data_IF_799356010206
#
_entry.id   IF_799356010206
#
_cell.length_a   1.000
_cell.length_b   1.000
_cell.length_c   1.000
_cell.angle_alpha   90.00
_cell.angle_beta   90.00
_cell.angle_gamma   90.00
#
_symmetry.space_group_name_H-M   'P 1'
#
loop_
_entity.id
_entity.type
_entity.pdbx_description
1 polymer ?
#
# COMPACT_ATOMS: atom_id res chain seq x y z
N UNK A 1 -36.10 35.26 -18.93
CA UNK A 1 -35.56 34.86 -19.53
C UNK A 1 -34.60 34.06 -19.20
N UNK A 2 -34.76 32.46 -18.59
CA UNK A 2 -33.74 31.46 -18.62
C UNK A 2 -32.85 31.08 -19.22
N UNK A 3 -31.82 31.11 -18.90
CA UNK A 3 -30.36 30.85 -19.52
C UNK A 3 -30.20 29.72 -19.29
N UNK A 4 -29.69 28.63 -20.16
CA UNK A 4 -29.52 26.78 -20.15
C UNK A 4 -29.18 26.70 -19.57
N UNK A 5 -28.51 26.22 -18.68
CA UNK A 5 -28.18 25.47 -17.72
C UNK A 5 -27.25 23.64 -18.24
N UNK A 6 -26.51 23.71 -19.04
CA UNK A 6 -26.05 22.50 -19.62
C UNK A 6 -24.41 22.83 -19.55
N UNK A 7 -23.17 22.43 -19.35
CA UNK A 7 -23.24 20.75 -19.25
C UNK A 7 -22.17 20.38 -17.71
N UNK A 8 -22.37 19.28 -16.83
CA UNK A 8 -21.62 18.73 -16.33
C UNK A 8 -21.37 17.56 -17.20
N UNK A 9 -20.05 16.80 -18.05
CA UNK A 9 -20.20 15.49 -17.93
C UNK A 9 -20.43 14.52 -16.97
N UNK A 10 -21.37 13.91 -17.20
CA UNK A 10 -21.75 12.59 -16.92
C UNK A 10 -20.46 11.69 -17.31
N UNK A 11 -20.06 10.92 -16.20
CA UNK A 11 -19.18 9.64 -16.21
C UNK A 11 -19.79 9.12 -16.99
N UNK A 12 -19.15 8.08 -18.13
CA UNK A 12 -20.10 7.28 -18.85
C UNK A 12 -20.10 6.13 -17.62
N UNK A 13 -21.66 5.55 -17.77
CA UNK A 13 -22.75 4.92 -16.82
C UNK A 13 -22.76 5.14 -15.46
N UNK A 14 -22.69 6.91 -15.13
CA UNK A 14 -23.43 7.08 -13.49
C UNK A 14 -25.13 6.93 -14.10
N UNK A 15 -25.86 6.11 -13.33
CA UNK A 15 -26.91 6.55 -13.36
C UNK A 15 -27.65 7.25 -11.94
N UNK A 16 -28.26 8.55 -12.62
CA UNK A 16 -28.70 9.36 -11.86
C UNK A 16 -29.99 9.17 -11.48
N UNK A 17 -31.17 8.39 -10.52
CA UNK A 17 -32.19 7.90 -9.64
C UNK A 17 -33.12 9.08 -9.43
N UNK A 18 -32.30 10.28 -9.14
CA UNK A 18 -32.89 11.72 -8.08
C UNK A 18 -32.05 12.82 -9.25
N UNK A 19 -32.76 13.88 -9.48
CA UNK A 19 -32.20 15.00 -10.26
C UNK A 19 -31.20 15.73 -9.22
N UNK A 20 -30.22 16.10 -9.56
CA UNK A 20 -29.10 16.06 -8.49
C UNK A 20 -28.88 17.63 -8.55
N UNK A 21 -30.30 18.32 -8.14
CA UNK A 21 -30.42 20.06 -7.72
C UNK A 21 -30.73 19.61 -6.11
N UNK A 22 -31.17 18.48 -5.44
CA UNK A 22 -31.68 18.67 -4.46
C UNK A 22 -30.48 17.81 -3.16
N UNK A 23 -29.54 17.78 -3.29
CA UNK A 23 -28.76 16.82 -2.53
C UNK A 23 -27.16 17.41 -2.66
N UNK A 24 -26.54 17.60 -1.42
CA UNK A 24 -25.70 18.06 -1.17
C UNK A 24 -24.45 17.02 -1.53
N UNK A 25 -23.44 17.97 -1.83
CA UNK A 25 -22.23 16.98 -2.88
C UNK A 25 -21.75 15.56 -1.94
N UNK A 26 -21.84 15.76 -0.96
CA UNK A 26 -21.49 14.71 -0.09
C UNK A 26 -22.34 13.41 0.38
N UNK A 27 -23.65 13.63 -0.37
CA UNK A 27 -25.37 13.00 -0.24
C UNK A 27 -24.98 11.99 -2.12
N UNK A 28 -24.31 12.64 -2.91
CA UNK A 28 -24.26 12.00 -4.28
C UNK A 28 -23.98 10.87 -4.39
N UNK A 29 -24.74 9.67 -3.73
CA UNK A 29 -24.56 8.02 -4.11
C UNK A 29 -24.85 7.69 -5.48
N UNK A 30 -23.78 7.73 -6.49
CA UNK A 30 -23.39 7.23 -8.03
C UNK A 30 -23.24 5.94 -7.24
N UNK A 31 -24.47 5.57 -8.16
CA UNK A 31 -24.67 3.82 -7.99
C UNK A 31 -23.80 3.79 -8.85
N UNK A 32 -22.88 2.73 -9.04
CA UNK A 32 -22.25 2.30 -10.50
C UNK A 32 -23.05 1.44 -10.71
N UNK A 33 -23.58 1.15 -12.30
CA UNK A 33 -24.85 0.43 -12.96
C UNK A 33 -24.47 -0.46 -12.77
N UNK A 34 -24.89 -2.04 -12.91
CA UNK A 34 -24.62 -3.55 -12.80
C UNK A 34 -23.75 -3.88 -14.27
N UNK A 35 -23.47 -3.30 -15.37
CA UNK A 35 -22.64 -3.12 -16.37
C UNK A 35 -21.60 -2.66 -16.09
N UNK A 36 -21.38 -1.70 -15.71
CA UNK A 36 -20.53 -0.85 -15.20
C UNK A 36 -19.82 -1.77 -13.83
N UNK A 37 -20.69 -2.39 -12.93
CA UNK A 37 -20.13 -3.24 -11.92
C UNK A 37 -19.06 -4.52 -12.53
N UNK A 38 -19.79 -4.87 -13.53
CA UNK A 38 -19.07 -6.21 -14.31
C UNK A 38 -17.98 -5.80 -15.21
N UNK A 39 -18.05 -5.14 -16.09
CA UNK A 39 -16.81 -4.48 -16.36
C UNK A 39 -15.80 -3.96 -15.51
N UNK A 40 -15.79 -3.18 -14.68
CA UNK A 40 -14.55 -2.98 -13.51
C UNK A 40 -14.07 -4.08 -12.75
N UNK A 41 -14.99 -5.43 -12.44
CA UNK A 41 -14.79 -6.52 -12.39
C UNK A 41 -13.44 -6.66 -13.18
N UNK A 42 -14.05 -7.29 -14.46
CA UNK A 42 -13.53 -7.76 -15.58
C UNK A 42 -11.73 -6.91 -15.64
N UNK A 43 -11.78 -5.70 -15.48
CA UNK A 43 -10.52 -4.98 -15.37
C UNK A 43 -9.87 -5.60 -13.90
N UNK A 44 -10.87 -5.69 -12.86
CA UNK A 44 -9.53 -6.06 -11.83
C UNK A 44 -9.11 -7.55 -11.97
N UNK A 45 -9.77 -8.58 -13.01
CA UNK A 45 -9.04 -9.70 -13.31
C UNK A 45 -7.90 -9.25 -14.13
N UNK A 46 -8.44 -8.34 -15.26
CA UNK A 46 -7.02 -8.25 -15.72
C UNK A 46 -6.07 -7.47 -15.15
N UNK A 47 -5.81 -6.66 -14.49
CA UNK A 47 -5.29 -6.01 -13.89
C UNK A 47 -4.32 -7.27 -13.18
N UNK A 48 -5.26 -8.22 -12.15
CA UNK A 48 -4.13 -8.99 -11.88
C UNK A 48 -3.25 -10.36 -12.72
N UNK A 49 -3.96 -10.12 -13.73
CA UNK A 49 -3.14 -10.91 -15.16
C UNK A 49 -2.00 -10.22 -15.73
N UNK A 50 -2.26 -9.11 -15.84
CA UNK A 50 -0.75 -8.38 -16.31
C UNK A 50 0.18 -7.91 -15.11
N UNK A 51 -0.11 -8.15 -13.72
CA UNK A 51 0.74 -8.59 -12.50
C UNK A 51 1.41 -9.74 -12.79
N UNK A 52 0.66 -10.97 -12.87
CA UNK A 52 1.27 -12.04 -13.21
C UNK A 52 2.30 -12.32 -14.09
N UNK A 53 1.90 -11.16 -15.66
CA UNK A 53 2.86 -11.14 -16.85
C UNK A 53 4.06 -10.15 -16.06
N UNK A 54 3.87 -9.71 -15.70
CA UNK A 54 5.45 -8.58 -15.02
C UNK A 54 6.21 -9.00 -13.77
N UNK A 55 5.14 -10.27 -13.18
CA UNK A 55 6.30 -10.93 -12.44
C UNK A 55 7.48 -12.16 -13.24
N UNK A 56 6.55 -12.49 -14.55
CA UNK A 56 7.32 -13.36 -15.63
C UNK A 56 8.15 -12.43 -15.91
N UNK A 57 8.22 -11.10 -16.29
CA UNK A 57 8.93 -10.50 -17.10
C UNK A 57 10.26 -9.85 -16.58
N UNK A 58 10.08 -9.85 -14.42
CA UNK A 58 11.33 -10.04 -14.05
C UNK A 58 11.79 -11.06 -13.75
N UNK A 59 11.30 -12.31 -13.90
CA UNK A 59 12.02 -13.58 -13.54
C UNK A 59 12.72 -14.02 -14.72
N UNK A 60 12.35 -13.82 -15.83
CA UNK A 60 13.19 -13.48 -17.06
C UNK A 60 14.41 -12.69 -17.32
N UNK A 61 14.36 -11.38 -16.84
CA UNK A 61 15.36 -10.37 -16.75
C UNK A 61 16.22 -10.89 -15.96
N UNK A 62 16.07 -11.78 -14.03
CA UNK A 62 16.75 -12.06 -13.73
C UNK A 62 17.80 -13.59 -14.39
N UNK A 63 17.24 -14.54 -14.94
CA UNK A 63 17.53 -15.45 -16.00
C UNK A 63 18.65 -15.17 -16.59
N UNK A 64 18.40 -13.25 -17.37
CA UNK A 64 19.46 -13.26 -18.00
C UNK A 64 20.52 -12.46 -17.48
N UNK A 65 20.81 -12.23 -16.12
CA UNK A 65 21.23 -11.18 -15.61
C UNK A 65 22.83 -12.49 -15.14
N UNK A 66 22.89 -13.48 -14.65
CA UNK A 66 23.70 -14.27 -14.78
C UNK A 66 23.68 -14.11 -13.50
N UNK A 67 24.52 -15.61 -12.40
CA UNK A 67 25.25 -14.93 -11.03
C UNK A 67 26.01 -14.03 -10.25
N UNK A 68 26.56 -13.77 -11.64
CA UNK A 68 27.82 -12.72 -11.48
C UNK A 68 27.34 -11.28 -11.30
N UNK A 69 26.94 -10.54 -11.82
CA UNK A 69 26.11 -9.40 -11.45
C UNK A 69 24.68 -9.03 -10.61
N UNK A 70 24.67 -10.29 -10.15
CA UNK A 70 23.59 -10.05 -8.97
C UNK A 70 24.38 -9.38 -7.50
N UNK A 71 25.87 -10.34 -7.22
CA UNK A 71 26.24 -10.15 -6.07
C UNK A 71 26.78 -8.30 -6.25
N UNK A 72 26.78 -8.09 -6.77
CA UNK A 72 27.10 -6.60 -6.71
C UNK A 72 25.85 -5.50 -6.80
N UNK A 73 24.95 -6.03 -7.08
CA UNK A 73 23.54 -5.39 -6.48
C UNK A 73 23.02 -5.84 -5.42
N UNK A 74 23.56 -6.83 -4.97
CA UNK A 74 23.24 -7.34 -3.67
C UNK A 74 24.05 -6.41 -2.34
N UNK A 75 24.98 -6.56 -2.70
CA UNK A 75 26.29 -5.78 -1.75
C UNK A 75 26.30 -4.25 -1.38
N UNK A 76 25.19 -3.11 -2.16
CA UNK A 76 24.58 -2.00 -2.03
C UNK A 76 23.40 -2.62 -1.68
N UNK A 77 22.46 -3.44 -1.54
CA UNK A 77 21.35 -3.95 -0.86
C UNK A 77 21.63 -3.89 0.98
N UNK A 78 22.62 -4.24 1.47
CA UNK A 78 23.16 -4.09 2.86
C UNK A 78 22.85 -2.98 3.79
N UNK A 79 22.17 -2.03 3.00
CA UNK A 79 22.40 -1.29 4.34
C UNK A 79 20.55 -0.67 4.59
N UNK A 80 20.37 -1.39 5.80
CA UNK A 80 18.91 -1.36 5.65
C UNK A 80 17.92 -0.04 5.83
N UNK A 81 18.89 1.11 6.67
CA UNK A 81 18.08 2.48 6.47
C UNK A 81 18.35 3.28 5.03
N UNK A 82 19.19 2.78 4.01
CA UNK A 82 19.08 3.15 2.99
C UNK A 82 17.72 2.53 2.24
N UNK A 83 17.55 1.27 2.39
CA UNK A 83 16.30 0.52 2.25
C UNK A 83 14.91 0.93 2.60
N UNK A 84 14.86 1.91 3.80
CA UNK A 84 14.39 2.27 4.38
C UNK A 84 13.56 3.53 3.80
N UNK A 85 14.58 4.29 3.46
CA UNK A 85 14.55 5.64 3.02
C UNK A 85 13.61 5.73 1.34
N UNK A 86 14.29 4.63 0.95
CA UNK A 86 13.63 4.39 -0.41
C UNK A 86 12.29 4.06 -0.36
N UNK A 87 11.90 2.70 0.43
CA UNK A 87 10.54 2.69 0.75
C UNK A 87 9.65 4.00 1.24
N UNK A 88 9.84 4.67 2.18
CA UNK A 88 9.48 6.01 2.31
C UNK A 88 9.21 6.40 1.09
N UNK A 89 9.84 7.49 0.29
CA UNK A 89 10.16 8.22 -0.76
C UNK A 89 9.21 7.47 -1.53
N UNK A 90 9.65 5.93 -2.29
CA UNK A 90 9.02 5.26 -3.33
C UNK A 90 7.33 5.20 -3.10
N UNK A 91 6.98 5.19 -1.96
CA UNK A 91 5.46 5.59 -1.77
C UNK A 91 5.19 6.11 -1.88
N UNK A 92 5.76 7.32 -0.83
CA UNK A 92 5.24 8.84 -1.43
C UNK A 92 5.11 9.57 -2.77
N UNK A 93 6.28 8.66 -4.16
CA UNK A 93 6.06 8.99 -5.25
C UNK A 93 4.51 8.66 -5.66
N UNK A 94 4.69 7.11 -5.46
CA UNK A 94 3.74 6.25 -5.95
C UNK A 94 2.35 6.59 -5.42
N UNK A 95 2.15 7.05 -3.68
CA UNK A 95 1.04 7.37 -3.39
C UNK A 95 0.16 5.95 -3.09
N UNK A 96 1.18 4.39 -3.00
CA UNK A 96 0.34 3.57 -2.80
C UNK A 96 1.84 2.45 -2.44
N UNK A 97 1.30 2.06 -1.07
CA UNK A 97 2.15 1.06 -0.58
C UNK A 97 1.77 -0.88 -1.00
N UNK A 98 0.52 -1.04 -1.50
CA UNK A 98 0.03 -1.79 -1.95
C UNK A 98 0.87 -2.21 -3.08
N UNK A 99 1.05 -1.57 -4.45
CA UNK A 99 1.94 -1.55 -5.56
C UNK A 99 3.32 -1.55 -5.07
N UNK A 100 3.80 -0.65 -4.05
CA UNK A 100 5.63 -0.81 -4.30
C UNK A 100 5.77 -2.06 -3.23
N UNK A 101 5.01 -2.60 -2.40
CA UNK A 101 5.18 -3.64 -1.36
C UNK A 101 4.99 -5.36 -2.30
N UNK A 102 4.10 -5.24 -3.19
CA UNK A 102 3.70 -6.24 -4.10
C UNK A 102 5.17 -6.83 -5.00
N UNK A 103 5.69 -5.04 -5.58
CA UNK A 103 7.06 -5.28 -6.17
C UNK A 103 8.02 -5.75 -5.43
N UNK A 104 8.34 -5.64 -4.21
CA UNK A 104 9.52 -5.90 -3.22
C UNK A 104 8.96 -7.36 -3.33
N UNK A 105 7.78 -7.67 -2.84
CA UNK A 105 7.56 -8.88 -2.69
C UNK A 105 7.85 -10.05 -3.71
N UNK A 106 7.62 -9.56 -5.27
CA UNK A 106 8.00 -9.97 -6.32
C UNK A 106 9.62 -10.00 -6.38
N UNK A 107 10.17 -9.19 -6.27
CA UNK A 107 11.76 -8.99 -6.28
C UNK A 107 12.77 -10.07 -5.65
N UNK A 108 11.92 -10.14 -4.45
CA UNK A 108 12.30 -11.05 -3.44
C UNK A 108 12.13 -12.49 -3.57
N UNK A 109 10.73 -12.64 -3.93
CA UNK A 109 9.78 -13.98 -4.98
C UNK A 109 11.23 -14.23 -6.48
N UNK A 110 11.69 -13.24 -7.18
CA UNK A 110 12.38 -13.54 -8.24
C UNK A 110 14.15 -13.63 -7.92
N UNK A 111 14.35 -13.13 -6.85
CA UNK A 111 16.09 -13.52 -6.02
C UNK A 111 17.05 -12.04 -6.53
N UNK A 112 15.85 -10.86 -6.71
CA UNK A 112 16.56 -9.71 -6.99
C UNK A 112 17.03 -8.84 -5.81
N UNK A 113 16.22 -9.13 -5.02
CA UNK A 113 16.60 -8.60 -3.53
C UNK A 113 16.30 -9.53 -2.61
N UNK A 114 17.39 -9.35 -1.14
CA UNK A 114 17.61 -9.92 -0.42
C UNK A 114 16.13 -9.81 0.31
N UNK A 115 15.53 -11.15 1.78
CA UNK A 115 15.08 -10.70 2.66
C UNK A 115 14.78 -9.35 3.12
N UNK A 116 15.97 -9.25 3.80
CA UNK A 116 16.14 -8.36 4.69
C UNK A 116 16.25 -6.95 3.98
N UNK A 117 16.85 -6.70 3.28
CA UNK A 117 16.46 -5.03 2.34
C UNK A 117 14.90 -4.90 2.00
N UNK A 118 14.42 -5.80 2.04
CA UNK A 118 12.97 -5.90 1.73
C UNK A 118 11.95 -5.77 3.15
N UNK A 119 12.12 -6.67 3.87
CA UNK A 119 11.79 -5.58 5.23
C UNK A 119 12.15 -4.50 5.59
N UNK A 120 13.48 -3.73 4.97
CA UNK A 120 13.32 -2.49 5.31
C UNK A 120 12.56 -1.56 4.48
N UNK A 121 12.50 -2.03 3.06
CA UNK A 121 11.66 -0.96 2.04
C UNK A 121 10.06 -1.10 2.36
N UNK A 122 9.73 -2.39 3.48
CA UNK A 122 8.75 -2.42 3.61
C UNK A 122 8.34 -1.49 4.72
N UNK A 123 8.91 -1.85 5.39
CA UNK A 123 9.13 -0.87 7.01
C UNK A 123 8.72 0.82 6.44
N UNK A 124 9.83 1.18 5.49
CA UNK A 124 9.54 2.78 4.60
C UNK A 124 8.37 2.88 3.99
N UNK A 125 7.60 2.01 3.16
CA UNK A 125 6.67 1.85 2.23
C UNK A 125 5.15 2.24 3.67
N UNK A 126 5.19 1.29 4.69
CA UNK A 126 4.05 1.47 5.64
C UNK A 126 4.28 3.36 6.30
N UNK A 127 5.32 3.61 6.35
CA UNK A 127 5.21 5.40 7.04
C UNK A 127 4.94 5.59 5.38
N UNK A 128 5.43 5.71 4.22
CA UNK A 128 5.68 6.39 3.28
C UNK A 128 3.70 6.98 2.64
N UNK A 129 3.06 5.81 2.93
CA UNK A 129 1.70 5.77 2.67
C UNK A 129 1.01 6.85 3.73
N UNK A 130 1.06 7.38 4.61
CA UNK A 130 0.35 8.00 5.57
C UNK A 130 0.30 9.23 5.20
N UNK A 131 0.99 10.02 4.55
CA UNK A 131 1.09 11.06 3.45
C UNK A 131 -0.18 11.26 3.14
N UNK A 132 -1.08 10.54 2.58
CA UNK A 132 -2.03 10.19 1.69
C UNK A 132 -3.14 10.70 2.43
N UNK A 133 -3.33 10.13 3.93
CA UNK A 133 -4.50 10.78 4.92
C UNK A 133 -4.02 12.40 5.31
N UNK A 134 -2.80 12.84 5.51
CA UNK A 134 -2.13 13.58 6.01
C UNK A 134 -2.72 14.91 4.77
N UNK A 135 -2.66 14.84 3.43
CA UNK A 135 -3.03 15.48 2.39
C UNK A 135 -4.68 15.37 2.75
N UNK A 136 -5.61 14.77 2.59
CA UNK A 136 -6.99 14.68 2.82
C UNK A 136 -7.19 15.87 4.42
N UNK A 137 -5.97 15.79 5.55
CA UNK A 137 -6.70 17.04 6.27
C UNK A 137 -6.42 18.01 6.15
N UNK A 138 -5.67 18.16 5.31
CA UNK A 138 -5.15 19.20 4.28
C UNK A 138 -5.96 20.36 3.99
N UNK A 139 -6.48 19.53 3.07
CA UNK A 139 -7.90 20.07 2.50
C UNK A 139 -9.02 20.71 3.44
N UNK A 140 -9.14 20.05 4.85
CA UNK A 140 -9.77 21.23 5.69
C UNK A 140 -8.65 22.36 6.14
N UNK A 141 -7.93 22.87 5.36
CA UNK A 141 -6.95 24.45 6.16
C UNK A 141 -7.64 25.85 5.90
N UNK A 142 -9.27 25.19 5.31
CA UNK A 142 -9.89 26.47 5.50
C UNK A 142 -11.02 26.45 6.91
N UNK A 143 -11.01 25.46 6.95
CA UNK A 143 -11.91 25.14 8.47
C UNK A 143 -11.09 24.98 10.15
N UNK A 144 -11.43 26.09 10.44
CA UNK A 144 -10.34 26.00 12.01
C UNK A 144 -10.80 25.08 12.77
N UNK A 145 -11.83 25.00 13.08
CA UNK A 145 -12.66 23.86 14.18
C UNK A 145 -12.06 22.69 13.51
N UNK A 146 -12.48 21.87 12.46
CA UNK A 146 -12.11 20.75 11.66
C UNK A 146 -10.68 20.24 11.17
N UNK A 147 -9.54 21.17 11.27
CA UNK A 147 -8.38 20.97 11.23
C UNK A 147 -8.17 20.18 11.80
N UNK A 148 -7.77 20.74 13.21
CA UNK A 148 -6.86 19.49 14.08
C UNK A 148 -7.29 18.33 14.45
N UNK A 149 -8.39 18.42 14.43
CA UNK A 149 -9.74 16.58 14.73
C UNK A 149 -8.45 16.00 13.46
N UNK A 150 -9.19 16.77 12.15
CA UNK A 150 -8.90 15.99 10.85
C UNK A 150 -7.02 15.42 10.73
N UNK A 151 -6.35 16.64 11.32
CA UNK A 151 -4.79 16.45 11.39
C UNK A 151 -4.74 15.17 12.09
N UNK A 152 -5.15 15.17 13.18
CA UNK A 152 -4.88 14.10 14.59
C UNK A 152 -5.33 12.91 13.79
N UNK A 153 -6.21 12.63 13.32
CA UNK A 153 -6.59 11.12 12.73
C UNK A 153 -5.69 11.18 11.49
N UNK A 154 -5.06 11.75 11.05
CA UNK A 154 -4.12 11.69 10.20
C UNK A 154 -2.58 11.59 10.73
N UNK A 155 -2.49 11.91 11.82
CA UNK A 155 -1.11 11.86 12.47
C UNK A 155 -1.19 10.63 13.41
N UNK A 156 -2.42 10.26 13.77
CA UNK A 156 -2.35 8.82 14.55
C UNK A 156 -1.64 7.76 13.64
N UNK A 157 -2.33 7.56 12.00
CA UNK A 157 -1.53 6.57 11.46
C UNK A 157 0.02 6.77 10.79
N UNK A 158 0.20 8.10 10.85
CA UNK A 158 2.17 8.23 10.91
C UNK A 158 2.80 7.73 12.03
N UNK A 159 1.92 8.37 13.20
CA UNK A 159 2.41 8.40 14.77
C UNK A 159 3.20 6.85 14.96
N UNK A 160 1.82 6.21 14.40
CA UNK A 160 1.53 4.45 14.63
C UNK A 160 2.90 4.11 14.36
N UNK A 161 2.92 3.84 12.85
CA UNK A 161 3.82 3.41 11.59
C UNK A 161 5.11 3.67 12.25
N UNK A 162 5.42 5.10 12.15
CA UNK A 162 6.74 5.39 12.84
C UNK A 162 7.59 5.03 14.02
N UNK A 163 6.52 4.98 14.68
CA UNK A 163 6.56 4.06 16.57
C UNK A 163 7.08 2.43 15.80
N UNK A 164 5.96 1.73 15.12
CA UNK A 164 6.38 0.40 14.97
C UNK A 164 7.68 0.69 14.44
N UNK A 165 8.47 0.93 13.03
CA UNK A 165 9.52 0.83 12.36
C UNK A 165 10.38 1.44 13.41
N UNK A 166 10.50 2.22 14.39
CA UNK A 166 11.55 3.03 15.56
C UNK A 166 11.67 1.81 16.58
N UNK A 167 10.42 1.21 16.60
CA UNK A 167 11.08 0.05 17.96
C UNK A 167 11.07 -1.49 16.85
N UNK A 168 10.67 -1.35 15.75
CA UNK A 168 10.62 -3.19 15.29
C UNK A 168 12.22 -2.61 14.47
N UNK A 169 12.52 -2.45 13.92
CA UNK A 169 14.02 -1.63 12.95
C UNK A 169 15.13 -2.44 13.50
N UNK A 170 15.15 -1.50 14.97
CA UNK A 170 16.37 -1.96 15.44
C UNK A 170 16.39 -3.09 15.76
N UNK A 171 15.45 -3.72 16.74
CA UNK A 171 15.06 -5.37 17.14
C UNK A 171 15.01 -6.43 15.64
N UNK A 172 15.03 -5.79 14.87
CA UNK A 172 15.29 -6.73 13.31
C UNK A 172 16.78 -7.02 13.17
N UNK A 173 17.51 -6.06 13.35
CA UNK A 173 19.03 -5.82 12.95
C UNK A 173 19.38 -6.61 13.86
N UNK A 174 18.94 -6.21 15.04
CA UNK A 174 19.97 -7.17 16.24
C UNK A 174 19.47 -8.66 16.64
N UNK A 175 18.50 -9.02 16.34
CA UNK A 175 17.72 -10.32 16.69
C UNK A 175 17.24 -10.82 15.53
N UNK A 176 17.24 -10.10 14.32
CA UNK A 176 16.15 -10.96 13.23
C UNK A 176 14.62 -11.13 13.34
N UNK A 177 14.09 -11.19 14.62
CA UNK A 177 12.94 -11.58 14.84
C UNK A 177 11.73 -11.67 13.76
N UNK A 178 11.37 -11.02 12.70
CA UNK A 178 10.49 -11.08 11.75
C UNK A 178 11.09 -11.81 10.89
N UNK A 179 12.02 -11.70 10.56
CA UNK A 179 12.76 -12.56 9.25
C UNK A 179 12.76 -13.99 9.64
N UNK A 180 13.17 -14.05 11.15
CA UNK A 180 13.29 -15.55 11.53
C UNK A 180 11.64 -16.12 11.77
N UNK A 181 10.84 -15.53 11.84
CA UNK A 181 9.55 -15.92 12.27
C UNK A 181 8.83 -16.03 10.93
N UNK A 182 8.75 -15.34 9.79
CA UNK A 182 8.67 -15.00 8.80
C UNK A 182 8.99 -16.61 7.98
N UNK A 183 10.41 -16.98 8.00
CA UNK A 183 10.46 -18.32 7.51
C UNK A 183 10.05 -19.26 8.20
N UNK A 184 9.67 -19.25 9.29
CA UNK A 184 9.33 -20.72 10.37
C UNK A 184 7.98 -20.56 10.14
N UNK A 185 7.41 -19.07 9.78
CA UNK A 185 5.84 -19.39 9.48
C UNK A 185 5.67 -20.31 8.02
N UNK A 186 6.35 -19.85 7.24
CA UNK A 186 6.64 -20.07 5.28
C UNK A 186 6.85 -21.66 5.72
N UNK A 187 7.88 -22.36 6.63
CA UNK A 187 7.68 -23.87 6.30
C UNK A 187 7.37 -23.98 7.11
N UNK A 188 6.93 -24.01 7.82
CA UNK A 188 5.84 -24.94 8.63
C UNK A 188 4.43 -24.61 8.06
N UNK A 189 3.77 -24.39 7.67
CA UNK A 189 2.45 -23.66 6.61
C UNK A 189 2.76 -24.57 5.32
N UNK A 190 3.72 -24.35 4.91
CA UNK A 190 3.86 -24.52 3.42
C UNK A 190 4.79 -25.75 2.85
N UNK A 191 5.75 -25.94 3.74
CA UNK A 191 6.68 -26.77 4.04
C UNK A 191 7.93 -26.46 3.41
N UNK A 192 8.97 -27.06 2.66
CA UNK A 192 10.48 -26.70 1.92
C UNK A 192 9.76 -26.23 0.17
N UNK A 193 8.00 -27.29 -0.20
CA UNK A 193 7.89 -27.56 -1.08
C UNK A 193 6.89 -25.91 -1.00
N UNK A 194 6.67 -24.51 -1.41
CA UNK A 194 5.34 -23.55 -1.98
C UNK A 194 4.35 -24.29 -2.64
N UNK A 195 2.85 -24.35 -1.93
CA UNK A 195 1.53 -24.83 -2.73
C UNK A 195 1.79 -23.85 -4.14
N UNK A 196 2.79 -24.95 -5.30
CA UNK A 196 2.43 -24.54 -6.70
C UNK A 196 0.62 -24.94 -6.71
N UNK A 197 -0.14 -24.10 -7.06
CA UNK A 197 -1.27 -24.07 -7.38
C UNK A 197 -0.98 -24.77 -9.28
N UNK A 198 -1.13 -26.00 -9.46
CA UNK A 198 -0.80 -27.02 -11.14
C UNK A 198 -1.19 -25.91 -11.77
N UNK A 199 -1.44 -24.20 -11.43
CA UNK A 199 -1.57 -23.64 -13.11
C UNK A 199 -0.11 -23.12 -12.99
N UNK A 200 1.35 -23.28 -12.72
CA UNK A 200 2.10 -22.66 -13.57
C UNK A 200 2.44 -23.51 -15.15
N UNK A 201 1.85 -24.54 -15.62
CA UNK A 201 1.97 -24.73 -17.17
C UNK A 201 0.76 -23.72 -17.36
N UNK A 202 -0.42 -23.43 -17.05
CA UNK A 202 -1.40 -22.48 -17.84
C UNK A 202 -1.02 -21.42 -17.73
N UNK A 203 -0.48 -20.96 -16.47
CA UNK A 203 0.41 -19.29 -16.19
C UNK A 203 0.96 -19.20 -17.60
N UNK A 204 2.12 -19.81 -17.49
CA UNK A 204 3.27 -19.49 -18.50
C UNK A 204 2.52 -19.72 -19.41
N UNK A 205 1.69 -20.69 -20.04
CA UNK A 205 0.87 -21.01 -21.40
C UNK A 205 0.62 -19.04 -21.66
N UNK A 206 -0.45 -18.82 -20.76
CA UNK A 206 -0.60 -17.76 -20.93
C UNK A 206 -0.16 -16.37 -20.42
N UNK A 207 0.87 -16.47 -19.93
CA UNK A 207 1.55 -15.24 -19.60
C UNK A 207 2.95 -15.94 -21.14
N UNK A 208 3.28 -16.24 -21.72
CA UNK A 208 3.94 -16.94 -22.28
C UNK A 208 4.30 -15.67 -23.48
N UNK A 209 3.45 -15.32 -24.23
CA UNK A 209 3.30 -14.44 -25.59
C UNK A 209 3.89 -13.29 -25.14
N UNK A 210 3.44 -12.74 -23.68
CA UNK A 210 3.99 -11.51 -23.36
C UNK A 210 4.91 -11.46 -22.93
N UNK A 211 5.22 -12.30 -22.46
CA UNK A 211 6.65 -12.66 -21.49
C UNK A 211 8.04 -12.53 -22.86
N UNK A 212 7.22 -12.99 -23.83
CA UNK A 212 8.30 -13.39 -24.93
C UNK A 212 8.40 -12.01 -25.55
N UNK A 213 7.31 -11.22 -26.16
CA UNK A 213 7.51 -10.12 -26.68
C UNK A 213 7.86 -8.73 -25.87
N UNK A 214 7.83 -8.50 -24.72
CA UNK A 214 8.46 -7.51 -23.85
C UNK A 214 9.59 -7.77 -22.67
N UNK A 215 10.31 -9.02 -22.77
CA UNK A 215 11.00 -9.90 -22.12
C UNK A 215 12.91 -9.88 -22.80
N UNK A 216 13.43 -10.37 -22.36
CA UNK A 216 14.88 -10.75 -22.63
C UNK A 216 15.05 -10.65 -24.30
N UNK A 217 14.22 -11.77 -24.44
CA UNK A 217 14.83 -12.35 -25.95
C UNK A 217 14.05 -10.94 -27.03
N UNK A 218 13.16 -10.68 -26.70
CA UNK A 218 12.72 -9.37 -27.87
C UNK A 218 13.68 -8.51 -27.72
N UNK A 219 14.23 -7.54 -26.21
CA UNK A 219 15.15 -6.49 -25.83
C UNK A 219 16.05 -7.30 -26.60
N UNK A 220 16.91 -8.16 -26.56
CA UNK A 220 18.29 -8.30 -27.28
C UNK A 220 17.98 -8.59 -28.66
N UNK A 221 17.06 -8.71 -29.66
CA UNK A 221 17.38 -8.38 -30.61
C UNK A 221 17.89 -6.46 -31.38
N UNK A 222 17.48 -5.99 -30.32
CA UNK A 222 17.77 -4.47 -30.19
C UNK A 222 18.93 -4.25 -29.42
N UNK A 223 19.62 -4.54 -28.28
CA UNK A 223 20.30 -4.12 -27.53
C UNK A 223 21.12 -5.64 -27.16
N UNK A 224 22.63 -5.25 -27.89
CA UNK A 224 23.46 -6.25 -27.85
C UNK A 224 24.37 -6.75 -26.46
N UNK A 225 24.12 -6.07 -25.21
CA UNK A 225 24.69 -6.34 -24.23
C UNK A 225 23.84 -6.75 -23.39
N UNK A 226 23.99 -8.28 -22.28
CA UNK A 226 23.20 -8.88 -22.21
C UNK A 226 22.72 -8.61 -20.82
N UNK A 227 23.14 -7.48 -19.75
CA UNK A 227 22.97 -7.30 -18.98
C UNK A 227 21.92 -5.78 -19.04
N UNK A 228 22.13 -4.96 -19.93
CA UNK A 228 21.19 -3.94 -19.85
C UNK A 228 20.05 -4.87 -20.39
N UNK A 229 19.68 -5.92 -21.80
CA UNK A 229 18.88 -6.32 -21.61
C UNK A 229 17.71 -6.82 -20.70
N UNK A 230 18.78 -7.67 -19.60
CA UNK A 230 18.20 -8.56 -18.07
C UNK A 230 17.45 -7.50 -17.07
N UNK A 231 18.34 -5.84 -17.23
CA UNK A 231 17.90 -5.02 -16.55
C UNK A 231 15.96 -4.20 -17.25
N UNK A 232 16.35 -4.17 -18.07
CA UNK A 232 15.63 -3.57 -18.89
C UNK A 232 14.16 -4.44 -18.98
N UNK A 233 14.37 -5.67 -19.03
CA UNK A 233 13.17 -6.81 -18.79
C UNK A 233 12.64 -6.40 -17.28
N UNK A 234 13.78 -6.66 -16.12
CA UNK A 234 12.63 -6.67 -15.39
C UNK A 234 12.54 -5.03 -14.72
N UNK A 235 13.01 -3.91 -15.59
CA UNK A 235 12.02 -2.40 -14.98
C UNK A 235 10.85 -2.78 -16.16
N UNK A 236 10.62 -3.36 -17.17
CA UNK A 236 9.44 -3.45 -17.67
C UNK A 236 8.24 -4.30 -17.13
N UNK A 237 9.53 -4.99 -16.24
CA UNK A 237 8.07 -6.20 -15.24
C UNK A 237 7.72 -5.57 -13.89
N UNK A 238 8.84 -4.54 -13.46
CA UNK A 238 7.76 -3.69 -12.78
C UNK A 238 7.40 -2.43 -12.91
N UNK A 239 7.13 -1.75 -14.29
CA UNK A 239 6.37 -1.01 -14.37
C UNK A 239 4.77 -1.70 -14.75
N UNK A 240 4.52 -3.07 -14.63
CA UNK A 240 3.91 -3.63 -15.58
C UNK A 240 2.85 -4.09 -14.18
N UNK A 241 3.91 -4.74 -13.06
CA UNK A 241 3.23 -4.51 -11.77
C UNK A 241 3.11 -3.54 -11.12
N UNK A 242 3.85 -2.17 -11.14
CA UNK A 242 2.85 -0.73 -11.14
C UNK A 242 1.81 -0.55 -11.61
N UNK A 243 1.41 -0.31 -12.74
CA UNK A 243 0.35 -0.09 -13.82
C UNK A 243 -1.17 -0.86 -13.43
N UNK A 244 -0.66 -2.04 -13.19
CA UNK A 244 -1.52 -3.09 -12.78
C UNK A 244 -2.19 -2.94 -11.42
N UNK A 245 -1.25 -3.06 -9.82
CA UNK A 245 -1.78 -2.24 -9.00
C UNK A 245 -2.04 -1.03 -8.64
N UNK A 246 -2.01 -0.19 -9.61
CA UNK A 246 -2.89 1.12 -9.77
C UNK A 246 -4.05 1.24 -10.37
N UNK A 247 -4.25 0.44 -11.49
CA UNK A 247 -5.33 -0.04 -12.15
C UNK A 247 -6.40 -0.74 -10.89
N UNK A 248 -5.92 -2.03 -10.11
CA UNK A 248 -6.39 -2.57 -9.17
C UNK A 248 -7.09 -1.42 -7.94
N UNK A 249 -6.55 -1.04 -7.53
CA UNK A 249 -6.65 0.01 -6.41
C UNK A 249 -7.51 0.84 -7.47
N UNK A 250 -7.51 1.98 -7.91
CA UNK A 250 -8.78 2.29 -8.85
C UNK A 250 -9.77 1.94 -9.01
N UNK A 251 -10.15 0.33 -9.25
CA UNK A 251 -11.33 -0.11 -9.37
C UNK A 251 -12.01 -0.37 -8.69
N UNK A 252 -11.12 -0.84 -7.62
CA UNK A 252 -11.32 -1.68 -6.01
C UNK A 252 -12.07 -0.62 -5.22
N UNK A 253 -11.30 0.87 -5.30
CA UNK A 253 -11.65 1.76 -4.57
C UNK A 253 -13.64 2.51 -5.30
N UNK A 254 -13.12 2.00 -6.38
CA UNK A 254 -14.52 2.97 -7.42
C UNK A 254 -16.06 1.64 -6.71
N UNK A 255 -15.47 0.69 -7.26
CA UNK A 255 -16.14 -0.66 -6.72
C UNK A 255 -17.09 -0.82 -5.13
N UNK A 256 -15.68 -0.25 -4.00
CA UNK A 256 -16.05 -0.37 -3.14
C UNK A 256 -16.72 1.00 -2.31
N UNK A 257 -16.44 2.30 -3.35
CA UNK A 257 -17.06 3.39 -2.27
C UNK A 257 -17.87 3.47 -1.49
N UNK A 258 -19.20 3.17 -2.52
CA UNK A 258 -20.37 2.62 -1.22
C UNK A 258 -20.52 2.02 -0.19
N UNK A 259 -20.17 0.41 -0.56
CA UNK A 259 -20.22 0.17 1.11
C UNK A 259 -19.25 0.14 1.95
N UNK A 260 -18.20 0.93 1.58
CA UNK A 260 -17.21 1.64 2.95
C UNK A 260 -17.59 2.78 3.13
N UNK A 261 -18.36 3.32 2.82
CA UNK A 261 -19.44 4.96 3.30
C UNK A 261 -20.43 3.96 4.14
N UNK A 262 -21.26 2.94 4.01
CA UNK A 262 -22.20 2.89 5.05
C UNK A 262 -21.68 1.76 6.01
N UNK A 263 -20.35 0.83 5.75
CA UNK A 263 -19.68 0.37 7.19
C UNK A 263 -18.93 1.43 8.14
N UNK A 264 -18.51 2.44 7.25
CA UNK A 264 -18.08 3.59 8.51
C UNK A 264 -19.13 4.56 8.65
N UNK A 265 -20.56 4.48 8.26
CA UNK A 265 -21.01 5.62 8.98
C UNK A 265 -22.07 4.54 9.97
N UNK A 266 -21.70 3.30 9.48
CA UNK A 266 -22.55 2.02 10.99
C UNK A 266 -21.10 1.93 12.10
N UNK A 267 -20.08 2.96 12.43
CA UNK A 267 -19.01 2.74 12.99
C UNK A 267 -18.88 3.83 14.15
N UNK A 268 -19.82 4.94 13.02
CA UNK A 268 -19.93 6.21 13.67
C UNK A 268 -20.63 6.42 14.97
N UNK A 269 -20.52 5.35 15.85
CA UNK A 269 -20.95 5.38 17.47
C UNK A 269 -20.27 5.40 18.25
N UNK A 270 -20.43 6.40 19.18
CA UNK A 270 -19.74 6.69 20.11
C UNK A 270 -19.69 5.82 21.30
N UNK A 271 -20.34 4.66 21.12
CA UNK A 271 -19.90 3.34 22.00
C UNK A 271 -18.88 2.23 21.76
N UNK A 272 -18.16 2.46 20.31
CA UNK A 272 -17.45 1.26 20.26
C UNK A 272 -16.34 1.37 21.31
N UNK A 273 -15.75 -0.04 21.23
CA UNK A 273 -13.94 -0.04 21.23
C UNK A 273 -13.47 0.04 20.39
N UNK A 274 -12.15 0.42 20.86
CA UNK A 274 -11.34 -0.05 19.57
C UNK A 274 -10.91 -1.00 19.05
N UNK A 275 -11.01 -1.93 19.38
CA UNK A 275 -11.27 -3.52 18.81
C UNK A 275 -12.33 -3.08 17.86
N UNK A 276 -13.64 -3.00 18.30
CA UNK A 276 -14.70 -2.97 17.04
C UNK A 276 -13.99 -2.17 16.04
N UNK A 277 -13.64 -1.04 16.38
CA UNK A 277 -13.34 0.09 15.13
C UNK A 277 -11.51 -0.84 14.32
N UNK A 278 -10.71 -1.22 15.05
CA UNK A 278 -10.03 -2.20 14.48
C UNK A 278 -10.56 -3.35 13.33
N UNK A 279 -11.75 -4.06 13.76
CA UNK A 279 -12.20 -5.29 13.00
C UNK A 279 -12.91 -3.99 11.96
N UNK A 280 -13.55 -3.07 12.04
CA UNK A 280 -14.23 -2.20 10.70
C UNK A 280 -13.02 -1.85 9.74
N UNK A 281 -11.92 -1.22 10.59
CA UNK A 281 -10.86 -1.07 9.18
C UNK A 281 -10.33 -2.17 8.59
N UNK A 282 -9.66 -2.92 9.36
CA UNK A 282 -9.74 -4.48 8.96
C UNK A 282 -10.65 -5.29 7.95
N UNK A 283 -12.32 -5.34 7.99
CA UNK A 283 -13.30 -5.61 7.02
C UNK A 283 -12.85 -4.61 5.61
N UNK A 284 -12.77 -3.42 6.08
CA UNK A 284 -13.04 -2.19 4.68
C UNK A 284 -11.80 -2.21 3.92
N UNK A 285 -10.62 -2.61 4.77
CA UNK A 285 -9.57 -2.58 4.04
C UNK A 285 -8.91 -4.07 2.63
N UNK A 286 -9.90 -5.53 3.56
CA UNK A 286 -9.69 -6.11 3.12
C UNK A 286 -10.44 -6.60 1.57
N UNK A 287 -11.99 -5.61 1.78
CA UNK A 287 -12.77 -5.11 0.83
C UNK A 287 -12.01 -4.02 -0.55
N UNK A 288 -11.58 -3.11 0.09
CA UNK A 288 -10.73 -2.09 -0.90
C UNK A 288 -9.82 -2.56 -1.20
N UNK A 289 -8.72 -3.56 -0.76
CA UNK A 289 -7.72 -3.73 -0.87
C UNK A 289 -6.85 -2.28 -0.53
N UNK A 290 -7.04 -1.19 -0.20
CA UNK A 290 -6.30 -0.32 0.20
C UNK A 290 -6.31 0.77 1.64
N UNK A 291 -5.61 0.54 2.11
CA UNK A 291 -5.55 1.32 3.59
C UNK A 291 -5.11 2.61 3.19
N UNK A 292 -4.73 3.30 2.56
CA UNK A 292 -4.99 4.53 2.13
C UNK A 292 -6.59 5.12 1.57
N UNK A 293 -7.23 4.38 1.36
CA UNK A 293 -8.19 4.76 1.46
C UNK A 293 -9.30 4.39 1.96
N UNK A 294 -9.19 3.51 3.17
CA UNK A 294 -9.82 3.44 4.33
C UNK A 294 -9.67 4.34 5.14
N UNK A 295 -8.20 4.77 5.59
CA UNK A 295 -7.47 5.78 6.19
C UNK A 295 -7.88 6.91 6.10
N UNK A 296 -7.84 7.53 4.46
CA UNK A 296 -8.59 8.59 4.18
C UNK A 296 -9.53 9.03 4.85
N UNK A 297 -10.61 7.93 4.36
CA UNK A 297 -11.99 8.03 4.94
C UNK A 297 -12.41 8.36 6.58
N UNK A 298 -11.57 7.75 6.55
CA UNK A 298 -11.71 7.94 8.28
C UNK A 298 -11.65 10.33 8.68
N UNK A 299 -10.95 10.54 8.01
CA UNK A 299 -10.49 12.24 8.03
C UNK A 299 -11.32 12.73 8.19
N UNK A 300 -12.94 12.56 7.11
CA UNK A 300 -13.86 13.43 6.97
C UNK A 300 -14.79 13.28 8.16
N UNK A 301 -14.96 12.17 8.98
CA UNK A 301 -15.70 11.87 10.07
C UNK A 301 -14.74 12.57 11.57
N UNK A 302 -13.42 12.56 11.66
CA UNK A 302 -12.97 12.40 12.53
C UNK A 302 -12.83 14.70 12.30
N UNK A 303 -12.43 15.22 11.01
CA UNK A 303 -12.84 16.61 11.01
C UNK A 303 -14.12 16.88 11.21
N UNK A 304 -15.17 16.09 11.06
CA UNK A 304 -16.49 16.73 12.05
C UNK A 304 -17.22 16.48 13.14
N UNK A 305 -15.90 16.00 13.82
CA UNK A 305 -15.71 15.89 15.80
C UNK A 305 -17.04 14.04 15.58
N UNK A 306 -17.07 13.45 14.27
CA UNK A 306 -18.71 12.47 14.84
C UNK A 306 -17.28 11.22 15.11
N UNK A 307 -15.95 11.35 14.63
CA UNK A 307 -15.35 10.14 15.10
C UNK A 307 -13.90 10.41 16.02
N UNK A 308 -13.36 10.24 17.26
CA UNK A 308 -12.61 10.59 18.04
C UNK A 308 -11.12 9.94 17.47
N UNK A 309 -10.38 10.65 18.24
CA UNK A 309 -9.05 10.25 17.42
C UNK A 309 -8.44 8.49 18.16
N UNK A 310 -9.46 8.04 19.16
CA UNK A 310 -9.04 6.68 19.49
C UNK A 310 -10.01 5.77 18.80
N UNK A 311 -10.90 6.12 18.23
CA UNK A 311 -11.45 5.41 17.29
C UNK A 311 -10.88 5.37 15.46
N UNK A 312 -10.26 6.38 15.30
CA UNK A 312 -9.80 6.86 14.31
C UNK A 312 -8.56 5.87 14.53
N UNK A 313 -7.76 5.61 15.41
CA UNK A 313 -6.94 4.54 15.63
C UNK A 313 -7.05 3.30 15.53
N UNK A 314 -7.87 2.62 15.91
CA UNK A 314 -8.42 1.69 15.55
C UNK A 314 -8.88 1.18 14.16
N UNK A 315 -9.68 2.26 13.44
CA UNK A 315 -9.65 2.35 12.19
C UNK A 315 -7.99 1.96 11.21
N UNK A 316 -7.46 2.93 11.80
CA UNK A 316 -6.23 3.11 10.86
C UNK A 316 -5.37 1.50 11.35
N UNK A 317 -5.06 0.84 12.52
CA UNK A 317 -4.38 0.01 12.75
C UNK A 317 -5.16 -1.38 11.76
N UNK A 318 -6.81 -1.60 11.97
CA UNK A 318 -7.38 -2.64 10.73
C UNK A 318 -6.90 -2.01 9.76
N UNK A 319 -6.86 -1.08 9.31
CA UNK A 319 -6.34 -1.05 7.56
C UNK A 319 -4.94 -1.44 7.33
N UNK A 320 -4.16 -1.51 8.10
CA UNK A 320 -2.43 -1.42 7.95
C UNK A 320 -2.64 -3.14 7.82
N UNK A 321 -3.09 -3.84 9.14
CA UNK A 321 -3.15 -5.03 8.80
C UNK A 321 -4.40 -5.49 7.93
N UNK A 322 -5.12 -4.74 7.07
CA UNK A 322 -6.24 -5.49 5.76
C UNK A 322 -5.14 -5.47 4.62
N UNK A 323 -4.47 -3.98 4.51
CA UNK A 323 -3.27 -4.54 3.14
C UNK A 323 -2.24 -5.02 3.27
N UNK A 324 -1.81 -6.10 4.04
CA UNK A 324 -0.99 -7.16 4.46
C UNK A 324 -1.61 -8.36 3.60
N UNK A 325 -2.99 -8.55 3.43
CA UNK A 325 -3.34 -9.79 2.50
C UNK A 325 -3.35 -9.67 1.11
N UNK A 326 -3.09 -8.32 0.98
CA UNK A 326 -2.91 -8.31 -1.09
C UNK A 326 -1.38 -8.87 -0.95
N UNK A 327 -0.20 -8.58 -0.29
CA UNK A 327 1.17 -9.26 -0.60
C UNK A 327 1.11 -10.69 -0.58
N UNK A 328 0.53 -11.15 0.48
CA UNK A 328 0.18 -12.47 0.57
C UNK A 328 -0.56 -13.52 -0.89
N UNK A 329 -1.59 -12.35 -1.07
CA UNK A 329 -1.98 -13.11 -2.40
C UNK A 329 -0.98 -12.53 -3.63
N UNK A 330 -0.42 -12.11 -3.19
CA UNK A 330 0.91 -11.54 -4.49
C UNK A 330 2.07 -12.63 -4.17
N UNK A 331 2.44 -12.90 -3.42
CA UNK A 331 3.53 -14.39 -2.97
C UNK A 331 2.53 -15.54 -3.77
N UNK A 332 1.31 -15.74 -3.70
CA UNK A 332 1.11 -16.91 -4.34
C UNK A 332 0.62 -17.37 -5.62
N UNK A 333 1.58 -15.60 -6.08
CA UNK A 333 1.46 -16.05 -7.41
C UNK A 333 2.04 -16.31 -8.10
N UNK A 334 3.61 -16.52 -7.12
CA UNK A 334 5.04 -17.04 -7.82
C UNK A 334 5.32 -18.16 -7.46
N UNK A 335 5.52 -19.20 -8.43
CA UNK A 335 5.61 -20.68 -8.10
C UNK A 335 6.63 -20.78 -8.00
N UNK A 336 6.88 -22.03 -7.62
CA UNK A 336 8.39 -23.24 -7.55
C UNK A 336 8.83 -22.25 -5.96
N UNK A 337 10.60 -22.74 -5.89
CA UNK A 337 11.23 -22.40 -4.09
C UNK A 337 11.20 -20.72 -4.56
N UNK A 338 11.47 -20.19 -5.14
CA UNK A 338 10.82 -18.52 -5.39
C UNK A 338 9.51 -17.91 -4.68
N UNK A 339 8.98 -18.92 -4.46
CA UNK A 339 7.82 -18.53 -4.21
C UNK A 339 7.57 -18.57 -2.50
N UNK A 340 8.96 -19.46 -1.59
CA UNK A 340 8.64 -19.25 -0.64
C UNK A 340 9.08 -18.31 0.12
N UNK A 341 10.28 -17.41 -0.81
CA UNK A 341 10.88 -16.11 -0.65
C UNK A 341 10.36 -15.30 -0.61
N UNK A 342 8.93 -15.04 -1.21
CA UNK A 342 8.05 -14.38 -1.53
C UNK A 342 7.35 -14.36 -0.51
N UNK A 343 6.55 -15.50 0.01
CA UNK A 343 5.83 -15.61 1.01
C UNK A 343 6.53 -15.35 2.47
N UNK A 344 7.75 -15.63 2.31
CA UNK A 344 8.69 -14.97 4.05
C UNK A 344 8.32 -13.23 3.64
N UNK A 345 9.07 -12.67 2.83
CA UNK A 345 8.09 -11.34 2.81
C UNK A 345 7.28 -10.67 2.47
N UNK A 346 6.00 -11.04 2.52
CA UNK A 346 4.68 -11.27 2.74
C UNK A 346 4.27 -11.39 4.19
N UNK A 347 4.84 -12.59 4.68
CA UNK A 347 4.86 -12.69 5.85
C UNK A 347 5.44 -11.58 6.88
N UNK A 348 6.42 -11.09 6.62
CA UNK A 348 7.19 -10.05 7.40
C UNK A 348 6.44 -9.09 7.57
N UNK A 349 6.02 -8.68 5.90
CA UNK A 349 4.53 -7.04 6.01
C UNK A 349 3.79 -7.75 6.98
N UNK A 350 2.37 -8.78 6.71
CA UNK A 350 1.82 -9.21 8.08
C UNK A 350 1.87 -9.22 9.44
N UNK A 351 3.57 -9.99 10.19
CA UNK A 351 4.08 -9.74 11.31
C UNK A 351 4.49 -7.88 11.65
N UNK A 352 4.67 -6.75 10.93
CA UNK A 352 5.14 -5.33 11.33
C UNK A 352 4.26 -4.86 11.66
N UNK A 353 2.68 -5.21 10.92
CA UNK A 353 1.47 -4.77 11.08
C UNK A 353 1.12 -5.43 12.55
N UNK A 354 0.70 -6.60 12.39
CA UNK A 354 -0.01 -7.04 12.90
C UNK A 354 0.70 -7.22 14.91
N UNK A 355 1.82 -7.18 15.30
CA UNK A 355 2.80 -6.99 16.17
C UNK A 355 2.31 -5.65 16.59
N UNK A 356 2.72 -4.38 15.66
CA UNK A 356 2.19 -3.18 16.18
C UNK A 356 0.68 -2.94 16.59
N UNK A 357 0.09 -3.89 15.99
CA UNK A 357 -1.32 -3.27 16.46
C UNK A 357 -1.61 -4.19 17.46
N UNK A 358 -1.27 -5.25 17.56
CA UNK A 358 -1.25 -6.03 19.28
C UNK A 358 -0.84 -5.73 20.19
N UNK A 359 0.27 -4.80 20.06
CA UNK A 359 0.79 -3.79 21.58
C UNK A 359 0.27 -2.62 21.40
N UNK A 360 -0.22 -1.94 20.23
CA UNK A 360 -1.52 -0.98 20.65
C UNK A 360 -2.83 -1.41 21.33
N UNK A 361 -3.06 -2.31 20.98
CA UNK A 361 -4.60 -2.50 21.51
C UNK A 361 -4.78 -3.11 22.81
N UNK A 362 -3.51 -4.11 23.12
CA UNK A 362 -3.15 -5.17 24.40
C UNK A 362 -2.74 -3.67 25.43
N UNK A 363 -1.77 -2.59 25.11
CA UNK A 363 -1.30 -1.28 25.90
C UNK A 363 -2.24 -0.71 25.53
N UNK A 364 -2.81 -0.38 27.01
CA UNK A 364 -3.38 1.40 27.09
C UNK A 364 -2.28 2.07 26.96
N UNK A 365 -1.24 2.45 27.43
CA UNK A 365 -0.54 3.20 27.44
C UNK A 365 0.39 3.91 26.07
N UNK A 366 0.51 2.18 25.28
CA UNK A 366 0.72 2.85 23.78
C UNK A 366 -0.05 3.61 22.92
N UNK A 367 -1.27 3.05 23.00
CA UNK A 367 -2.54 3.92 22.47
C UNK A 367 -2.34 5.42 22.65
N UNK A 368 -2.80 5.87 23.83
CA UNK A 368 -2.63 7.04 25.04
C UNK A 368 -1.56 7.88 24.54
N UNK A 369 -0.30 7.09 24.35
CA UNK A 369 0.69 7.55 23.79
C UNK A 369 0.93 8.20 22.67
N UNK A 370 0.41 7.22 21.69
CA UNK A 370 0.17 7.47 19.94
C UNK A 370 -0.58 8.55 19.87
N UNK A 371 -1.60 8.55 20.48
CA UNK A 371 -2.77 9.61 20.17
C UNK A 371 -2.95 11.03 20.85
N UNK A 372 -1.91 11.27 22.19
CA UNK A 372 -1.57 12.35 22.31
C UNK A 372 0.09 13.19 21.85
N UNK A 373 0.73 12.59 21.01
CA UNK A 373 1.33 12.82 20.06
C UNK A 373 0.95 13.41 18.89
N UNK A 374 -0.23 12.70 18.31
CA UNK A 374 -0.52 13.26 17.11
C UNK A 374 -1.81 14.47 17.44
N UNK A 375 -2.37 13.97 18.58
CA UNK A 375 -2.95 15.55 18.53
C UNK A 375 -2.25 16.92 19.15
N UNK A 376 -1.01 16.55 19.72
CA UNK A 376 0.00 17.51 19.80
C UNK A 376 0.80 18.22 18.29
N UNK A 377 1.33 17.27 17.81
CA UNK A 377 1.24 17.64 16.19
C UNK A 377 0.29 18.06 15.40
N UNK A 378 -0.85 17.51 15.66
CA UNK A 378 -2.01 18.15 14.85
C UNK A 378 -2.13 19.61 15.15
N UNK A 379 -2.13 20.06 16.52
CA UNK A 379 -2.85 21.45 16.97
C UNK A 379 -1.62 22.42 16.28
N UNK A 380 -0.01 21.99 16.22
CA UNK A 380 1.05 23.08 16.28
C UNK A 380 1.08 23.10 14.53
N UNK A 381 0.64 22.01 13.84
CA UNK A 381 0.41 21.97 12.35
C UNK A 381 -0.90 22.62 11.77
N UNK A 382 -1.87 22.88 12.58
CA UNK A 382 -2.75 23.38 12.68
C UNK A 382 -3.13 25.03 12.94
N UNK A 383 -1.85 25.34 13.72
CA UNK A 383 -1.20 26.87 13.81
C UNK A 383 -0.76 27.39 12.88
N UNK A 384 0.00 26.72 12.36
CA UNK A 384 1.15 27.41 11.63
C UNK A 384 0.66 25.90 9.87
N UNK A 385 -0.08 26.51 9.39
CA UNK A 385 -0.20 25.84 8.20
C UNK A 385 0.19 25.11 7.26
N UNK A 386 1.16 26.50 6.79
CA UNK A 386 1.93 26.54 5.24
C UNK A 386 2.91 26.12 6.19
N UNK A 387 3.97 26.36 6.74
CA UNK A 387 4.91 25.87 7.76
C UNK A 387 4.82 24.00 7.85
N UNK A 388 3.52 24.10 8.27
CA UNK A 388 3.76 22.38 8.85
C UNK A 388 3.68 21.96 7.25
N UNK A 389 2.33 22.09 6.37
CA UNK A 389 2.70 21.10 5.10
C UNK A 389 4.06 21.35 4.87
N UNK A 390 4.73 22.14 4.14
CA UNK A 390 6.09 22.53 3.53
C UNK A 390 6.92 21.38 4.50
N UNK A 391 6.94 21.36 5.90
CA UNK A 391 7.54 20.71 6.70
C UNK A 391 7.18 18.95 6.33
N UNK A 392 6.30 18.93 6.35
CA UNK A 392 5.38 17.13 6.08
C UNK A 392 6.26 17.03 4.80
N UNK A 393 5.47 17.49 3.94
CA UNK A 393 6.46 18.00 2.38
C UNK A 393 8.22 17.15 2.70
N UNK A 394 8.55 17.94 3.39
CA UNK A 394 10.29 17.84 3.69
C UNK A 394 10.38 16.42 3.99
N UNK A 395 9.95 15.97 5.36
CA UNK A 395 9.96 14.88 6.06
C UNK A 395 9.77 14.19 5.07
N UNK A 396 8.80 14.09 3.71
CA UNK A 396 8.52 12.22 2.75
C UNK A 396 9.69 12.56 1.53
N UNK A 397 9.79 13.70 1.06
CA UNK A 397 10.65 13.90 -0.16
C UNK A 397 12.06 14.59 0.21
N UNK A 398 12.73 15.91 0.93
CA UNK A 398 13.27 15.83 1.03
C UNK A 398 14.25 15.06 1.76
N UNK A 399 14.48 14.53 3.12
CA UNK A 399 14.83 14.47 4.04
C UNK A 399 14.89 12.71 3.57
N UNK A 400 14.38 12.38 3.04
CA UNK A 400 14.77 10.56 2.29
C UNK A 400 15.54 10.84 1.08
N UNK A 401 15.36 11.78 0.24
CA UNK A 401 15.88 12.10 -0.75
C UNK A 401 17.62 12.74 -0.57
N UNK A 402 17.51 13.25 0.57
CA UNK A 402 19.36 13.70 0.77
C UNK A 402 19.74 12.95 1.71
N UNK A 403 19.56 12.01 2.20
CA UNK A 403 19.68 10.48 2.72
C UNK A 403 20.33 9.84 1.97
N UNK A 404 19.37 9.57 0.91
CA UNK A 404 19.80 8.42 -0.37
C UNK A 404 21.01 8.83 -1.03
N UNK A 405 20.96 10.32 -1.54
CA UNK A 405 22.29 10.99 -2.48
C UNK A 405 23.19 11.15 -1.35
N UNK A 406 23.12 11.03 0.37
CA UNK A 406 24.41 11.30 1.01
C UNK A 406 25.30 9.59 1.09
N UNK A 407 24.41 8.55 0.70
CA UNK A 407 24.73 7.48 1.10
C UNK A 407 25.61 6.72 -0.38
N UNK A 408 25.08 7.25 -1.29
CA UNK A 408 25.71 7.14 -2.71
C UNK A 408 27.14 8.01 -3.21
#
# INVERSE_FOLDING_TARGET
>A
MSTPLNTRPSFPGTIHYINPKVIPESEDEVLISSFNKLVRWIVVCLAIYVAIVGINLIMDGIAGLGFANLSALMEKAQNPLLCLMVGILATFLVQSSTAFTTVTVAAVGGGLLPLEAATALIMGANIGTCFTALLVAFGYVSRQDELPRALAAGLTHWTFNVLSVAILLPLELAFHPLTNTARWLSTTLFGESSPTFSSGTLVAWSTGPLVDAFGTHTIARVIDSPVVVAILAGLIGIAFIAIAVQILTVQLRSLMAFPSQVLLKRSVSPSKSMGAEFGVGLGLTLLTHSSSATTCATVPFAGAGTLSTRSALGVILGANLGTTFTAVAAAFAIPGDLGTMALQTAFVHVLINLIGAIVVLALRPAADFIIWISEVLARKTAKRRALGLLLWLATYLAVPAAFILWLN
#
